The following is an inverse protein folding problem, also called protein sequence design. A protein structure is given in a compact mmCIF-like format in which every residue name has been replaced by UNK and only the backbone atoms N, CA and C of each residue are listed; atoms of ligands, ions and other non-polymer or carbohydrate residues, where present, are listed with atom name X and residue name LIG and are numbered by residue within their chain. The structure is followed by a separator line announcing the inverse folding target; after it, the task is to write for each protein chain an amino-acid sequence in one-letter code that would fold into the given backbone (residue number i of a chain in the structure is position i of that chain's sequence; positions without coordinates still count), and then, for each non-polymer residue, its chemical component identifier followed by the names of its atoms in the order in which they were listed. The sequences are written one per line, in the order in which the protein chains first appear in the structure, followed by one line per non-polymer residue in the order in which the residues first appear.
data_IF_963940405681
#
_entry.id   IF_963940405681
#
_cell.length_a   1.000
_cell.length_b   1.000
_cell.length_c   1.000
_cell.angle_alpha   90.00
_cell.angle_beta   90.00
_cell.angle_gamma   90.00
#
_symmetry.space_group_name_H-M   'P 1'
#
loop_
_entity.id
_entity.type
_entity.pdbx_description
1 polymer ?
#
# COMPACT_ATOMS: atom_id res chain seq x y z
N UNK A 1 20.01 -54.34 16.83
CA UNK A 1 20.07 -52.44 17.35
C UNK A 1 21.53 -52.55 17.86
N UNK A 2 21.93 -51.65 17.06
CA UNK A 2 23.24 -50.87 17.16
C UNK A 2 23.15 -49.51 18.25
N UNK A 3 24.12 -49.86 19.39
CA UNK A 3 23.81 -48.54 20.39
C UNK A 3 24.01 -47.55 19.96
N UNK A 4 23.17 -46.57 20.52
CA UNK A 4 23.54 -44.98 20.19
C UNK A 4 24.74 -44.45 20.52
N UNK A 5 26.18 -45.35 20.72
CA UNK A 5 27.15 -44.84 21.58
C UNK A 5 28.37 -44.28 20.67
N UNK A 6 27.98 -45.03 18.94
CA UNK A 6 28.99 -45.31 18.26
C UNK A 6 28.60 -43.99 16.86
N UNK A 7 27.83 -43.13 17.12
CA UNK A 7 27.65 -42.08 16.25
C UNK A 7 28.69 -41.44 16.67
N UNK A 8 29.59 -41.29 14.88
CA UNK A 8 30.95 -39.90 14.90
C UNK A 8 30.11 -39.15 15.14
N UNK A 9 30.83 -38.18 15.46
CA UNK A 9 30.94 -36.58 15.35
C UNK A 9 30.82 -36.15 13.88
N UNK A 10 30.86 -36.82 12.50
CA UNK A 10 30.70 -36.61 11.59
C UNK A 10 29.52 -36.62 11.38
N UNK A 11 29.32 -38.56 11.41
CA UNK A 11 28.05 -38.84 11.15
C UNK A 11 26.55 -37.44 11.80
N UNK A 12 26.79 -37.46 12.61
CA UNK A 12 25.61 -36.33 13.68
C UNK A 12 25.82 -34.76 13.04
N UNK A 13 27.10 -34.82 12.59
CA UNK A 13 27.02 -32.89 12.03
C UNK A 13 26.64 -33.77 10.28
N UNK A 14 26.42 -34.45 9.08
CA UNK A 14 26.43 -34.75 8.50
C UNK A 14 24.54 -34.84 8.37
N UNK A 15 24.17 -34.81 9.73
CA UNK A 15 22.85 -35.50 9.38
C UNK A 15 22.28 -33.78 9.87
N UNK A 16 22.92 -32.39 10.20
CA UNK A 16 22.26 -31.75 10.36
C UNK A 16 21.63 -30.96 8.74
N UNK A 17 20.59 -29.76 8.86
CA UNK A 17 20.42 -28.80 7.78
C UNK A 17 21.34 -28.35 7.20
N UNK A 18 22.02 -28.36 5.85
CA UNK A 18 22.83 -27.48 5.37
C UNK A 18 23.18 -26.07 5.94
N UNK A 19 22.06 -25.14 6.51
CA UNK A 19 21.87 -24.27 6.96
C UNK A 19 22.22 -23.92 8.57
N UNK A 20 22.26 -25.40 9.05
CA UNK A 20 22.89 -25.19 10.58
C UNK A 20 24.28 -25.30 10.59
N UNK A 21 24.90 -26.62 9.21
CA UNK A 21 26.27 -26.51 9.02
C UNK A 21 26.94 -25.14 8.99
N UNK A 22 26.70 -24.00 7.81
CA UNK A 22 27.14 -23.38 7.64
C UNK A 22 27.27 -21.94 8.60
N UNK A 23 26.07 -22.36 9.79
CA UNK A 23 25.45 -21.49 11.13
C UNK A 23 26.91 -21.94 12.04
N UNK A 24 27.18 -22.71 11.94
CA UNK A 24 28.25 -23.56 12.87
C UNK A 24 29.83 -23.10 12.02
N UNK A 25 29.89 -22.87 11.39
CA UNK A 25 31.06 -23.08 10.48
C UNK A 25 31.77 -21.05 10.39
N UNK A 26 30.21 -20.27 10.50
CA UNK A 26 30.54 -19.19 10.74
C UNK A 26 30.94 -18.46 12.02
N UNK A 27 30.55 -19.06 13.12
CA UNK A 27 31.03 -19.14 14.33
C UNK A 27 31.41 -19.76 14.93
N UNK A 28 32.51 -20.23 13.92
CA UNK A 28 34.08 -20.95 14.04
C UNK A 28 33.91 -22.46 15.08
N UNK A 29 32.62 -22.63 14.53
CA UNK A 29 32.70 -24.46 15.35
C UNK A 29 32.32 -24.93 14.15
N UNK A 30 33.51 -25.36 13.74
CA UNK A 30 32.55 -26.54 12.33
C UNK A 30 33.47 -27.63 12.98
N UNK A 31 33.32 -28.64 12.29
CA UNK A 31 33.79 -29.76 12.21
C UNK A 31 35.04 -30.26 12.76
N UNK A 32 35.96 -29.25 12.22
CA UNK A 32 37.50 -29.50 13.36
C UNK A 32 37.32 -29.61 14.76
N UNK A 33 36.80 -27.92 14.93
CA UNK A 33 36.38 -27.79 16.57
C UNK A 33 35.46 -28.35 17.10
N UNK A 34 34.48 -29.29 16.65
CA UNK A 34 33.52 -30.11 16.89
C UNK A 34 34.55 -31.29 17.29
N UNK A 35 35.41 -31.94 16.98
CA UNK A 35 36.18 -32.98 16.89
C UNK A 35 36.89 -33.05 18.11
N UNK A 36 37.69 -31.14 17.86
CA UNK A 36 38.75 -31.07 19.15
C UNK A 36 37.64 -31.53 20.96
N UNK A 37 36.62 -31.20 20.61
CA UNK A 37 35.93 -30.50 21.91
C UNK A 37 35.04 -32.41 22.37
N UNK A 38 34.97 -33.27 21.17
CA UNK A 38 34.54 -34.60 21.88
C UNK A 38 35.78 -35.60 21.71
N UNK A 39 36.80 -34.71 21.93
CA UNK A 39 38.18 -35.48 21.98
C UNK A 39 38.36 -35.36 23.35
N UNK A 40 37.83 -34.80 24.18
CA UNK A 40 37.98 -34.40 25.49
C UNK A 40 37.08 -35.40 26.20
N UNK A 41 37.41 -35.30 27.77
CA UNK A 41 36.35 -36.22 28.50
C UNK A 41 34.86 -35.50 28.71
N UNK A 42 33.96 -36.03 28.28
CA UNK A 42 32.56 -35.88 28.36
C UNK A 42 32.25 -35.14 27.17
N UNK A 43 33.08 -34.97 26.22
CA UNK A 43 33.00 -34.17 25.25
C UNK A 43 32.11 -34.13 24.02
N UNK A 44 31.72 -35.33 23.41
CA UNK A 44 30.45 -36.41 23.01
C UNK A 44 29.55 -35.79 23.30
N UNK A 45 28.69 -35.87 24.83
CA UNK A 45 28.23 -35.59 25.52
C UNK A 45 27.67 -33.72 24.96
N UNK A 46 29.00 -33.00 25.34
CA UNK A 46 28.58 -31.50 24.91
C UNK A 46 28.17 -31.36 23.34
N UNK A 47 28.77 -32.09 22.36
CA UNK A 47 28.84 -31.90 20.48
C UNK A 47 27.29 -32.29 20.63
N UNK A 48 26.76 -33.37 21.39
CA UNK A 48 25.27 -33.53 21.02
C UNK A 48 24.29 -32.46 21.63
N UNK A 49 24.72 -31.58 22.75
CA UNK A 49 24.08 -30.89 23.08
C UNK A 49 24.23 -29.36 22.37
N UNK A 50 25.57 -29.06 21.71
CA UNK A 50 25.43 -28.23 20.68
C UNK A 50 24.83 -28.64 19.16
N UNK A 51 24.71 -29.95 18.89
CA UNK A 51 24.13 -29.91 17.35
C UNK A 51 22.47 -30.21 17.55
N UNK A 52 22.18 -30.44 18.44
CA UNK A 52 20.35 -30.74 18.80
C UNK A 52 19.86 -29.12 18.51
N UNK A 53 20.48 -28.22 19.48
CA UNK A 53 20.03 -26.45 19.01
C UNK A 53 19.92 -26.31 17.61
N UNK A 54 21.26 -26.73 16.50
CA UNK A 54 20.78 -26.73 15.32
C UNK A 54 20.30 -27.76 14.22
N UNK A 55 19.82 -28.75 15.06
CA UNK A 55 18.98 -29.61 14.18
C UNK A 55 17.54 -29.39 14.68
N UNK A 56 16.74 -28.54 15.64
CA UNK A 56 15.47 -28.14 15.27
C UNK A 56 15.41 -27.43 14.14
N UNK A 57 14.85 -27.95 12.93
CA UNK A 57 14.01 -27.16 12.16
C UNK A 57 13.49 -25.64 11.92
N UNK A 58 14.37 -24.98 11.54
CA UNK A 58 13.56 -23.38 11.85
C UNK A 58 12.28 -23.36 11.67
N UNK A 59 11.49 -22.85 13.08
CA UNK A 59 10.52 -22.38 13.14
C UNK A 59 9.85 -21.87 11.39
N UNK A 60 8.74 -22.18 11.63
CA UNK A 60 7.72 -21.81 10.13
C UNK A 60 7.41 -20.56 10.85
N UNK A 61 6.86 -20.28 12.01
CA UNK A 61 6.47 -19.00 12.93
C UNK A 61 7.53 -18.19 12.48
N UNK A 62 8.45 -17.81 11.74
CA UNK A 62 9.55 -16.51 11.39
C UNK A 62 9.09 -16.66 10.19
N UNK A 63 8.48 -15.54 9.73
CA UNK A 63 8.37 -15.15 8.16
C UNK A 63 9.93 -14.41 8.64
N UNK A 64 10.71 -15.22 7.84
CA UNK A 64 12.46 -14.90 7.44
C UNK A 64 12.79 -15.79 6.48
N UNK A 65 12.64 -17.35 6.95
CA UNK A 65 13.57 -18.32 5.82
C UNK A 65 13.53 -18.91 5.23
N UNK A 66 12.03 -19.50 4.37
CA UNK A 66 12.12 -20.07 3.21
C UNK A 66 11.64 -19.71 2.13
N UNK A 67 12.74 -20.40 1.34
CA UNK A 67 12.14 -20.79 -0.11
C UNK A 67 12.35 -19.44 -1.42
N UNK A 68 13.47 -20.13 -2.13
CA UNK A 68 13.74 -19.92 -3.51
C UNK A 68 14.78 -18.94 -3.79
N UNK A 69 15.69 -18.89 -5.20
CA UNK A 69 16.38 -18.59 -5.76
C UNK A 69 16.50 -17.17 -5.56
N UNK A 70 17.84 -16.83 -4.50
CA UNK A 70 17.81 -15.46 -3.60
C UNK A 70 16.99 -14.08 -4.65
N UNK A 71 17.80 -14.00 -5.88
CA UNK A 71 18.04 -12.85 -6.71
C UNK A 71 16.09 -12.78 -7.14
N UNK A 72 15.24 -13.87 -7.13
CA UNK A 72 13.86 -13.74 -7.43
C UNK A 72 12.58 -13.59 -6.32
N UNK A 73 13.19 -14.32 -5.10
CA UNK A 73 12.58 -13.97 -3.76
C UNK A 73 12.41 -12.73 -3.42
N UNK A 74 13.78 -12.16 -3.30
CA UNK A 74 13.55 -10.91 -2.66
C UNK A 74 12.82 -9.59 -3.33
N UNK A 75 12.55 -9.12 -4.60
CA UNK A 75 11.66 -8.61 -5.26
C UNK A 75 10.50 -8.73 -5.60
N UNK A 76 9.88 -9.99 -5.45
CA UNK A 76 8.63 -10.01 -5.71
C UNK A 76 7.50 -9.43 -5.17
N UNK A 77 8.04 -9.72 -3.41
CA UNK A 77 7.34 -9.29 -2.72
C UNK A 77 6.35 -7.93 -3.17
N UNK A 78 8.01 -7.23 -2.74
CA UNK A 78 7.71 -5.80 -3.48
C UNK A 78 6.73 -5.44 -5.09
N UNK A 79 7.24 -5.62 -5.96
CA UNK A 79 6.43 -5.92 -7.13
C UNK A 79 4.88 -5.87 -7.21
N UNK A 80 4.57 -7.49 -5.86
CA UNK A 80 3.53 -7.61 -5.53
C UNK A 80 2.79 -6.64 -5.19
N UNK A 81 3.55 -5.91 -3.97
CA UNK A 81 2.66 -4.46 -3.07
C UNK A 81 2.52 -3.61 -4.31
N UNK A 82 3.41 -3.03 -5.36
CA UNK A 82 3.48 -2.04 -6.15
C UNK A 82 2.55 -2.42 -7.18
N UNK A 83 1.89 -3.41 -7.46
CA UNK A 83 0.53 -4.00 -8.65
C UNK A 83 -0.70 -4.28 -7.58
N UNK A 84 -0.67 -4.32 -6.71
CA UNK A 84 -1.83 -4.56 -5.87
C UNK A 84 -2.12 -3.40 -5.29
N UNK A 85 -1.00 -2.60 -4.93
CA UNK A 85 -1.38 -0.80 -4.87
C UNK A 85 -2.29 -0.39 -6.05
N UNK A 86 -1.89 -0.23 -7.30
CA UNK A 86 -1.49 0.46 -8.03
C UNK A 86 -3.33 -0.12 -8.57
N UNK A 87 -3.46 -1.62 -8.93
CA UNK A 87 -4.84 -2.20 -9.13
C UNK A 87 -6.30 -1.35 -8.20
N UNK A 88 -5.41 -1.50 -6.62
CA UNK A 88 -6.68 -1.29 -6.55
C UNK A 88 -6.45 0.47 -6.21
N UNK A 89 -5.58 1.34 -6.58
CA UNK A 89 -6.09 2.94 -7.05
C UNK A 89 -7.07 3.10 -8.25
N UNK A 90 -6.82 1.82 -9.11
CA UNK A 90 -7.27 2.14 -10.72
C UNK A 90 -8.64 1.34 -10.52
N UNK A 91 -8.77 0.53 -9.51
CA UNK A 91 -10.14 0.11 -8.98
C UNK A 91 -11.66 0.93 -8.56
N UNK A 92 -10.43 1.40 -7.87
CA UNK A 92 -11.48 2.62 -7.04
C UNK A 92 -11.63 4.27 -7.71
N UNK A 93 -10.84 4.15 -8.65
CA UNK A 93 -10.67 5.54 -9.68
C UNK A 93 -12.06 4.91 -10.27
N UNK A 94 -11.98 4.04 -11.17
CA UNK A 94 -12.85 3.39 -12.26
C UNK A 94 -14.52 3.00 -11.40
N UNK A 95 -14.46 2.65 -10.42
CA UNK A 95 -15.85 2.46 -9.60
C UNK A 95 -16.21 3.55 -9.57
N UNK A 96 -15.30 5.20 -9.22
CA UNK A 96 -16.10 6.95 -8.92
C UNK A 96 -17.02 6.66 -10.07
N UNK A 97 -16.49 6.29 -11.50
CA UNK A 97 -17.10 6.46 -11.97
C UNK A 97 -18.70 6.01 -12.66
N UNK A 98 -18.89 4.79 -11.55
CA UNK A 98 -20.17 4.22 -11.65
C UNK A 98 -20.89 4.60 -10.30
N UNK A 99 -20.29 4.49 -9.08
CA UNK A 99 -21.14 4.27 -7.93
C UNK A 99 -20.53 5.91 -7.10
N UNK A 100 -20.43 6.69 -7.72
CA UNK A 100 -20.09 8.12 -7.23
C UNK A 100 -19.24 8.34 -5.66
N UNK A 101 -19.50 9.04 -5.06
CA UNK A 101 -18.97 9.39 -3.70
C UNK A 101 -18.72 7.69 -3.09
N UNK A 102 -19.54 6.52 -3.32
CA UNK A 102 -19.56 5.60 -2.76
C UNK A 102 -18.63 4.45 -3.24
N UNK A 103 -17.66 5.12 -4.00
CA UNK A 103 -16.48 4.90 -4.12
C UNK A 103 -15.11 4.41 -3.29
N UNK A 104 -15.57 5.20 -2.74
CA UNK A 104 -14.36 5.40 -1.33
C UNK A 104 -14.53 4.20 -0.52
N UNK A 105 -15.90 3.75 -0.52
CA UNK A 105 -16.14 2.41 0.59
C UNK A 105 -15.45 1.36 -0.68
N UNK A 106 -15.20 1.05 -1.61
CA UNK A 106 -14.46 0.40 -2.36
C UNK A 106 -12.78 0.56 -2.29
N UNK A 107 -12.46 1.78 -2.21
CA UNK A 107 -11.15 2.39 -1.73
C UNK A 107 -10.79 1.61 0.01
N UNK A 108 -11.77 1.98 0.45
CA UNK A 108 -10.94 1.43 1.79
C UNK A 108 -11.28 -0.35 2.04
N UNK A 109 -12.32 -0.87 1.13
CA UNK A 109 -12.43 -2.35 1.32
C UNK A 109 -10.85 -3.05 0.79
N UNK A 110 -10.63 -2.23 -0.54
CA UNK A 110 -9.37 -2.62 -0.84
C UNK A 110 -8.26 -2.42 0.00
N UNK A 111 -8.09 -1.32 0.49
CA UNK A 111 -7.19 -0.98 1.71
C UNK A 111 -6.85 -2.15 2.49
N UNK A 112 -7.34 -2.69 3.20
CA UNK A 112 -7.48 -4.04 3.80
C UNK A 112 -6.34 -5.09 3.26
N UNK A 113 -6.73 -5.58 1.57
CA UNK A 113 -5.85 -5.92 0.82
C UNK A 113 -5.18 -5.66 0.95
N UNK A 114 -4.24 -4.50 0.46
CA UNK A 114 -3.02 -3.58 0.66
C UNK A 114 -2.31 -3.75 1.42
N UNK A 115 -3.03 -3.56 2.67
CA UNK A 115 -2.28 -3.60 3.96
C UNK A 115 -1.98 -5.14 4.42
N UNK A 116 -2.90 -5.87 3.95
CA UNK A 116 -2.78 -7.64 4.11
C UNK A 116 -1.30 -8.04 3.25
N UNK A 117 -1.10 -7.38 1.79
CA UNK A 117 -0.36 -7.59 1.41
C UNK A 117 1.17 -6.98 1.82
N UNK A 118 1.36 -5.84 2.32
CA UNK A 118 2.48 -4.73 3.18
C UNK A 118 2.47 -6.03 4.27
N UNK A 119 1.81 -5.91 4.93
CA UNK A 119 2.13 -6.80 5.92
C UNK A 119 3.14 -8.29 6.43
N UNK A 120 2.70 -8.54 4.76
CA UNK A 120 3.35 -9.78 4.23
C UNK A 120 4.85 -9.52 3.25
N UNK A 121 4.51 -8.22 3.50
CA UNK A 121 5.94 -7.86 2.23
C UNK A 121 7.21 -7.95 3.04
N UNK A 122 8.50 -8.84 2.96
CA UNK A 122 9.88 -9.23 3.83
C UNK A 122 10.13 -7.49 4.11
N UNK A 123 10.69 -7.40 5.44
CA UNK A 123 11.58 -6.12 5.74
C UNK A 123 13.14 -6.16 5.68
N UNK A 124 13.87 -5.93 4.75
CA UNK A 124 14.70 -5.23 4.60
C UNK A 124 15.42 -4.22 5.11
N UNK A 125 16.69 -4.33 5.40
CA UNK A 125 17.37 -3.00 6.06
C UNK A 125 16.83 -1.74 5.49
N UNK A 126 15.79 -1.02 5.58
CA UNK A 126 15.30 0.29 4.58
C UNK A 126 13.83 -0.23 4.38
N UNK A 127 13.48 -1.81 4.03
CA UNK A 127 12.21 -2.10 3.70
C UNK A 127 11.11 -1.32 4.57
N UNK A 128 11.00 -1.49 5.87
CA UNK A 128 10.29 -1.24 6.58
C UNK A 128 9.92 0.62 6.52
N UNK A 129 10.71 1.62 6.30
CA UNK A 129 10.49 2.73 5.77
C UNK A 129 9.58 3.05 4.17
N UNK A 130 10.16 1.93 3.62
CA UNK A 130 9.57 2.64 2.42
C UNK A 130 8.40 1.19 2.42
N UNK A 131 7.96 0.38 3.29
CA UNK A 131 6.48 0.04 3.44
C UNK A 131 5.66 0.92 3.89
N UNK A 132 5.92 1.86 5.01
CA UNK A 132 5.04 2.50 5.91
C UNK A 132 4.98 3.93 4.58
N UNK A 133 6.04 4.26 3.78
CA UNK A 133 5.84 4.93 2.65
C UNK A 133 4.33 4.68 2.09
N UNK A 134 4.79 3.50 1.26
CA UNK A 134 3.88 3.30 0.31
C UNK A 134 2.52 3.40 0.72
N UNK A 135 2.40 2.62 2.22
CA UNK A 135 0.83 2.87 2.71
C UNK A 135 0.78 3.72 3.02
N UNK A 136 1.09 4.99 3.28
CA UNK A 136 0.81 6.43 3.41
C UNK A 136 0.72 6.95 2.39
N UNK A 137 1.16 6.82 0.95
CA UNK A 137 1.23 7.44 -0.14
C UNK A 137 -0.24 7.15 -0.95
N UNK A 138 -0.78 5.52 -0.54
CA UNK A 138 -1.50 4.76 -1.13
C UNK A 138 -2.93 5.28 -0.48
N UNK A 139 -2.70 5.44 0.88
CA UNK A 139 -4.09 6.37 1.87
C UNK A 139 -4.45 7.79 1.29
N UNK A 140 -3.14 8.56 1.18
CA UNK A 140 -3.16 9.67 0.42
C UNK A 140 -3.97 9.96 -0.95
N UNK A 141 -3.53 9.05 -1.31
CA UNK A 141 -4.12 8.48 -3.19
C UNK A 141 -5.95 8.29 -2.79
N UNK A 142 -6.11 7.37 -1.99
CA UNK A 142 -7.38 6.75 -1.37
C UNK A 142 -7.91 8.18 -0.97
N UNK A 143 -7.63 8.83 0.08
CA UNK A 143 -8.48 9.51 0.74
C UNK A 143 -8.52 11.19 -0.29
N UNK A 144 -7.40 12.10 -0.79
CA UNK A 144 -7.35 12.85 -1.64
C UNK A 144 -7.90 12.84 -2.70
N UNK A 145 -8.23 11.24 -3.23
CA UNK A 145 -8.70 11.20 -4.89
C UNK A 145 -10.13 10.56 -4.42
N UNK A 146 -10.10 10.50 -3.21
CA UNK A 146 -12.09 10.36 -3.10
C UNK A 146 -12.86 11.53 -3.03
N UNK A 147 -12.28 12.15 -2.13
CA UNK A 147 -12.25 14.51 -1.92
C UNK A 147 -12.46 14.84 -3.59
N UNK A 148 -11.49 14.34 -4.42
CA UNK A 148 -11.53 15.16 -5.58
C UNK A 148 -12.36 14.75 -6.67
N UNK A 149 -12.64 13.17 -6.12
CA UNK A 149 -13.62 12.16 -7.51
C UNK A 149 -14.71 13.10 -7.60
N UNK A 150 -15.28 13.91 -7.06
CA UNK A 150 -16.54 14.76 -7.71
C UNK A 150 -16.05 16.12 -8.92
N UNK A 151 -14.78 16.57 -8.66
CA UNK A 151 -14.06 17.41 -9.67
C UNK A 151 -13.54 16.53 -10.48
N UNK A 152 -12.95 15.89 -10.93
CA UNK A 152 -12.54 14.79 -11.86
C UNK A 152 -13.50 14.28 -12.32
N UNK A 153 -14.99 13.42 -12.04
CA UNK A 153 -15.67 13.02 -13.01
C UNK A 153 -16.22 13.90 -13.66
N UNK A 154 -16.65 15.40 -12.82
CA UNK A 154 -17.31 16.44 -13.98
C UNK A 154 -15.95 17.09 -15.14
N UNK A 155 -14.90 17.08 -14.61
CA UNK A 155 -13.93 17.17 -15.89
C UNK A 155 -13.66 16.36 -17.06
N UNK A 156 -14.24 15.05 -16.85
CA UNK A 156 -13.92 13.64 -17.13
C UNK A 156 -15.81 13.47 -17.98
N UNK A 157 -16.52 13.23 -17.60
CA UNK A 157 -17.66 13.12 -18.11
C UNK A 157 -18.91 14.51 -17.66
N UNK A 158 -18.38 15.51 -17.37
CA UNK A 158 -19.32 16.62 -17.14
C UNK A 158 -19.70 17.35 -17.83
N UNK A 159 -21.20 17.79 -18.45
CA UNK A 159 -21.73 18.61 -19.79
C UNK A 159 -21.84 20.06 -18.98
N UNK A 160 -21.15 20.84 -19.71
CA UNK A 160 -21.54 22.19 -19.88
C UNK A 160 -23.23 22.38 -20.20
N UNK A 161 -23.62 23.25 -19.11
CA UNK A 161 -25.00 23.55 -19.74
C UNK A 161 -25.55 24.82 -18.66
N UNK A 162 -26.25 25.76 -19.18
CA UNK A 162 -27.17 27.00 -18.87
C UNK A 162 -27.69 26.59 -17.61
N UNK A 163 -27.77 26.94 -16.76
CA UNK A 163 -28.67 26.69 -15.31
C UNK A 163 -29.36 27.92 -14.36
N UNK A 164 -30.19 27.78 -13.89
CA UNK A 164 -30.54 29.02 -13.35
C UNK A 164 -30.38 28.94 -11.93
N UNK A 165 -29.78 30.05 -11.32
CA UNK A 165 -29.61 30.18 -9.93
C UNK A 165 -31.01 30.04 -9.16
N UNK A 166 -31.31 29.15 -8.27
CA UNK A 166 -32.06 28.73 -7.12
C UNK A 166 -32.69 29.41 -6.15
N UNK A 167 -32.96 29.44 -4.79
CA UNK A 167 -32.78 29.48 -3.94
C UNK A 167 -31.96 29.14 -3.07
N UNK A 168 -31.08 29.71 -2.21
CA UNK A 168 -30.11 29.11 -1.38
C UNK A 168 -30.94 28.30 -0.47
N UNK A 169 -29.75 26.92 -0.39
CA UNK A 169 -30.19 26.17 1.15
C UNK A 169 -29.41 26.69 2.17
N UNK A 170 -29.90 26.74 3.63
CA UNK A 170 -28.91 26.88 4.97
C UNK A 170 -29.19 25.70 5.66
N UNK A 171 -27.70 25.10 5.98
CA UNK A 171 -27.22 23.98 6.74
C UNK A 171 -26.53 24.25 8.17
N UNK A 172 -26.52 24.21 8.99
CA UNK A 172 -26.02 24.12 9.98
C UNK A 172 -24.33 22.87 10.27
N UNK A 173 -23.46 23.57 10.01
CA UNK A 173 -22.46 23.18 9.94
C UNK A 173 -21.22 23.51 11.21
N UNK A 174 -20.68 22.34 12.17
CA UNK A 174 -19.46 22.86 12.93
C UNK A 174 -20.11 24.07 13.86
N UNK A 175 -21.58 24.43 14.25
CA UNK A 175 -21.77 24.90 14.99
C UNK A 175 -22.26 26.88 14.24
N UNK A 176 -21.77 26.77 12.93
CA UNK A 176 -22.42 27.89 11.86
C UNK A 176 -23.03 27.65 11.02
N UNK A 177 -24.11 28.41 10.29
CA UNK A 177 -24.86 28.88 9.60
C UNK A 177 -24.07 28.90 8.05
N UNK A 178 -24.26 27.78 7.24
CA UNK A 178 -23.37 27.80 5.99
C UNK A 178 -24.86 28.33 5.05
N UNK A 179 -24.25 29.02 3.84
CA UNK A 179 -25.43 28.69 3.34
C UNK A 179 -24.76 28.11 1.71
N UNK A 180 -25.46 27.50 1.08
CA UNK A 180 -25.09 26.64 -0.19
C UNK A 180 -26.06 26.98 -1.24
N UNK A 181 -24.91 27.07 -2.11
CA UNK A 181 -26.15 27.56 -3.57
C UNK A 181 -26.84 26.51 -4.04
N UNK A 182 -28.26 26.14 -5.09
CA UNK A 182 -28.56 25.52 -5.46
C UNK A 182 -28.97 26.20 -7.21
N UNK A 183 -29.52 25.10 -8.09
CA UNK A 183 -29.25 25.26 -9.36
C UNK A 183 -30.71 24.80 -9.87
N UNK A 184 -31.53 25.12 -10.37
CA UNK A 184 -32.52 24.77 -11.45
C UNK A 184 -31.76 24.17 -12.69
N UNK A 185 -31.34 23.11 -13.29
CA UNK A 185 -31.10 21.89 -14.53
C UNK A 185 -32.81 22.59 -15.87
N UNK A 186 -32.18 22.14 -16.60
CA UNK A 186 -33.14 22.69 -17.95
C UNK A 186 -34.25 21.46 -17.86
N UNK A 187 -34.08 20.52 -16.83
CA UNK A 187 -35.40 19.11 -16.85
C UNK A 187 -36.31 19.33 -15.44
N UNK A 188 -35.52 20.74 -14.79
CA UNK A 188 -36.23 21.14 -14.07
C UNK A 188 -36.32 20.84 -12.52
N UNK A 189 -35.13 19.93 -12.58
CA UNK A 189 -34.31 19.40 -11.12
C UNK A 189 -33.60 20.19 -10.32
N UNK A 190 -33.94 20.72 -9.09
CA UNK A 190 -33.13 21.23 -8.68
C UNK A 190 -31.91 20.95 -7.55
N UNK A 191 -30.20 21.20 -7.29
CA UNK A 191 -29.08 20.59 -7.20
C UNK A 191 -28.89 21.37 -6.19
N UNK A 192 -28.17 21.15 -5.00
CA UNK A 192 -26.88 21.52 -4.96
C UNK A 192 -25.76 21.88 -5.30
N UNK A 193 -25.20 22.53 -5.28
CA UNK A 193 -23.95 22.91 -6.26
C UNK A 193 -22.70 22.88 -5.02
N UNK A 194 -21.61 21.94 -5.79
CA UNK A 194 -20.77 21.65 -4.85
C UNK A 194 -19.72 22.68 -4.46
N UNK A 195 -18.89 22.62 -3.07
CA UNK A 195 -18.26 23.85 -2.58
C UNK A 195 -18.54 24.85 -2.69
N UNK A 196 -19.59 25.55 -2.83
CA UNK A 196 -19.72 26.81 -3.31
C UNK A 196 -20.00 27.63 -1.65
N UNK A 197 -19.40 28.43 -1.09
CA UNK A 197 -19.42 29.37 0.10
C UNK A 197 -19.95 30.44 -0.58
N UNK A 198 -20.10 31.16 -1.68
CA UNK A 198 -20.43 32.14 -1.98
C UNK A 198 -22.03 32.44 -1.96
N UNK A 199 -22.07 33.95 -1.73
CA UNK A 199 -23.50 34.11 -1.50
C UNK A 199 -24.76 34.29 -2.54
N UNK A 200 -25.52 33.62 -3.43
CA UNK A 200 -26.02 33.36 -4.17
C UNK A 200 -27.79 34.20 -3.89
N UNK A 201 -27.71 34.58 -3.21
CA UNK A 201 -29.24 35.07 -2.54
C UNK A 201 -29.51 36.15 -3.47
N UNK A 202 -28.35 37.31 -4.07
CA UNK A 202 -28.61 38.37 -4.92
C UNK A 202 -28.49 37.86 -6.16
N UNK A 203 -28.16 37.07 -7.25
CA UNK A 203 -28.50 36.28 -8.32
C UNK A 203 -29.48 34.91 -8.62
N UNK A 204 -30.30 35.18 -7.45
CA UNK A 204 -31.58 34.18 -7.73
C UNK A 204 -31.92 34.40 -9.16
N UNK A 205 -32.55 33.30 -10.03
CA UNK A 205 -33.61 33.69 -11.06
C UNK A 205 -32.25 33.89 -12.65
N UNK A 206 -30.84 33.92 -11.59
CA UNK A 206 -29.99 34.25 -13.63
C UNK A 206 -29.66 33.29 -13.62
N UNK A 207 -29.52 33.27 -14.67
CA UNK A 207 -28.73 31.90 -15.41
C UNK A 207 -27.18 32.40 -15.93
N UNK A 208 -26.83 31.12 -15.69
CA UNK A 208 -25.20 30.66 -15.37
C UNK A 208 -24.56 29.51 -15.97
N UNK A 209 -23.42 29.58 -16.27
CA UNK A 209 -22.62 28.19 -16.93
C UNK A 209 -23.23 27.34 -15.41
N UNK A 210 -22.90 25.93 -15.97
CA UNK A 210 -22.57 25.16 -14.60
C UNK A 210 -22.11 23.59 -15.66
N UNK A 211 -21.00 23.05 -15.01
CA UNK A 211 -20.86 21.41 -15.34
C UNK A 211 -21.77 20.65 -14.22
N UNK A 212 -22.51 19.92 -15.22
CA UNK A 212 -23.48 18.50 -14.65
C UNK A 212 -22.90 17.51 -14.85
N UNK A 213 -23.59 16.21 -14.08
CA UNK A 213 -23.31 15.07 -14.23
C UNK A 213 -24.67 14.75 -14.58
N UNK A 214 -24.72 14.17 -16.01
CA UNK A 214 -25.93 13.45 -16.87
C UNK A 214 -26.35 12.43 -16.20
N UNK A 215 -25.50 11.70 -16.00
CA UNK A 215 -25.66 10.21 -14.93
C UNK A 215 -26.38 10.76 -13.40
N UNK A 216 -26.26 11.78 -12.99
CA UNK A 216 -26.68 12.22 -11.87
C UNK A 216 -25.74 11.72 -10.21
N UNK A 217 -25.06 11.03 -10.59
CA UNK A 217 -24.04 10.59 -9.38
C UNK A 217 -23.53 11.67 -8.85
N UNK A 218 -22.78 12.66 -9.34
CA UNK A 218 -22.75 13.69 -8.68
C UNK A 218 -22.92 15.24 -8.92
N UNK A 219 -22.87 16.37 -7.65
CA UNK A 219 -23.11 17.45 -7.65
C UNK A 219 -22.74 18.56 -8.77
N UNK A 220 -23.87 19.75 -9.46
CA UNK A 220 -23.06 20.10 -10.01
C UNK A 220 -21.87 21.36 -9.56
N UNK A 221 -21.22 21.88 -10.78
CA UNK A 221 -19.96 22.84 -10.13
C UNK A 221 -20.62 24.42 -11.36
N UNK A 222 -20.64 25.02 -10.95
CA UNK A 222 -20.84 26.48 -11.40
C UNK A 222 -19.45 26.88 -12.13
N UNK A 223 -19.56 27.50 -13.17
CA UNK A 223 -18.74 27.85 -14.39
C UNK A 223 -18.44 26.82 -15.87
N UNK A 224 -17.19 26.59 -15.52
CA UNK A 224 -16.61 25.67 -16.90
C UNK A 224 -15.68 25.01 -16.00
N UNK A 225 -15.63 23.65 -17.50
CA UNK A 225 -14.68 22.31 -17.00
C UNK A 225 -13.39 23.20 -16.55
N UNK A 226 -13.18 24.36 -17.22
CA UNK A 226 -11.59 24.48 -16.69
C UNK A 226 -11.83 25.43 -15.52
N UNK A 227 -12.28 25.53 -14.92
CA UNK A 227 -12.68 26.04 -13.71
C UNK A 227 -12.78 25.13 -12.89
N UNK A 228 -13.18 23.85 -12.60
CA UNK A 228 -13.07 22.85 -12.26
C UNK A 228 -11.31 22.46 -11.60
N UNK A 229 -11.13 22.39 -10.40
CA UNK A 229 -10.13 21.46 -9.63
C UNK A 229 -9.60 22.63 -8.91
N UNK A 230 -8.59 21.92 -8.12
CA UNK A 230 -7.65 22.39 -7.36
C UNK A 230 -6.31 22.08 -7.67
N UNK A 231 -5.18 23.13 -7.92
CA UNK A 231 -3.85 22.92 -8.81
C UNK A 231 -3.11 22.09 -7.25
N UNK A 232 -3.18 22.46 -5.59
CA UNK A 232 -2.56 21.90 -4.95
C UNK A 232 -3.01 20.45 -4.57
N UNK A 233 -4.05 19.78 -4.60
CA UNK A 233 -4.93 18.56 -4.91
C UNK A 233 -3.91 17.72 -5.96
N UNK A 234 -4.15 18.12 -7.02
CA UNK A 234 -3.49 17.56 -8.20
C UNK A 234 -1.80 17.17 -8.04
N UNK A 235 -1.28 18.21 -7.52
CA UNK A 235 -0.15 18.12 -7.07
C UNK A 235 0.40 17.00 -5.76
N UNK A 236 -0.55 16.85 -4.47
CA UNK A 236 -0.47 15.93 -3.96
C UNK A 236 -0.93 14.72 -4.15
N UNK A 237 -1.58 14.44 -5.28
CA UNK A 237 -1.95 13.30 -6.33
C UNK A 237 -0.62 13.02 -6.98
N UNK A 238 -0.20 13.58 -7.24
CA UNK A 238 0.90 13.43 -8.36
C UNK A 238 2.15 13.11 -7.45
N UNK A 239 2.59 13.86 -6.56
CA UNK A 239 3.27 13.46 -5.51
C UNK A 239 3.35 11.85 -4.36
N UNK A 240 1.65 11.61 -4.41
CA UNK A 240 1.70 10.33 -3.82
C UNK A 240 1.92 9.12 -4.07
N UNK A 241 1.59 9.43 -5.82
CA UNK A 241 2.00 8.55 -6.88
C UNK A 241 3.03 7.91 -7.32
N UNK A 242 3.95 9.38 -7.49
CA UNK A 242 5.58 9.16 -7.57
C UNK A 242 6.26 8.39 -6.33
N UNK A 243 5.39 8.48 -4.91
CA UNK A 243 6.03 8.14 -3.85
C UNK A 243 5.70 6.69 -3.99
N UNK A 244 4.50 6.40 -4.56
CA UNK A 244 4.12 4.70 -3.95
C UNK A 244 4.95 4.09 -5.41
N UNK A 245 5.23 4.48 -6.75
CA UNK A 245 6.08 3.53 -7.49
C UNK A 245 7.50 3.75 -6.67
N UNK A 246 8.06 5.51 -6.16
CA UNK A 246 9.73 4.86 -6.21
C UNK A 246 9.58 4.35 -4.76
N UNK A 247 8.61 3.80 -4.19
CA UNK A 247 9.14 3.30 -2.49
C UNK A 247 9.58 1.94 -2.80
N UNK A 248 8.98 1.01 -3.46
CA UNK A 248 8.96 -0.24 -3.93
C UNK A 248 9.99 -0.71 -4.12
N UNK A 249 10.02 0.24 -5.59
CA UNK A 249 10.56 0.26 -6.77
C UNK A 249 12.52 0.41 -6.24
N UNK A 250 12.62 1.31 -5.09
CA UNK A 250 13.82 1.88 -4.71
C UNK A 250 14.19 0.67 -3.09
N UNK A 251 13.20 -0.06 -3.41
CA UNK A 251 13.49 -1.42 -2.21
C UNK A 251 13.85 -2.48 -2.81
N UNK A 252 13.16 -2.43 -4.20
CA UNK A 252 13.67 -3.73 -4.60
C UNK A 252 15.35 -3.55 -5.15
N UNK A 253 15.56 -2.55 -5.82
CA UNK A 253 16.78 -2.38 -6.55
C UNK A 253 17.84 -2.04 -5.00
N UNK A 254 17.94 -1.40 -3.90
CA UNK A 254 18.89 -1.80 -3.03
C UNK A 254 19.00 -3.36 -2.41
N UNK A 255 17.98 -3.91 -2.28
CA UNK A 255 17.61 -5.40 -2.12
C UNK A 255 18.68 -6.15 -3.20
N UNK A 256 18.79 -5.88 -4.44
CA UNK A 256 19.44 -6.63 -5.28
C UNK A 256 21.08 -5.84 -4.97
N UNK A 257 21.47 -4.52 -4.94
CA UNK A 257 22.63 -4.27 -4.59
C UNK A 257 23.71 -4.35 -3.60
N UNK A 258 22.94 -5.00 -2.26
CA UNK A 258 23.30 -5.54 -1.34
C UNK A 258 23.74 -7.13 -1.23
N UNK A 259 23.14 -7.75 -2.04
CA UNK A 259 23.49 -8.83 -2.33
C UNK A 259 24.73 -9.03 -3.23
N UNK A 260 24.89 -8.44 -4.18
CA UNK A 260 26.17 -8.24 -5.29
C UNK A 260 27.25 -7.90 -4.26
N UNK A 261 27.06 -7.52 -3.39
CA UNK A 261 28.05 -6.93 -2.44
C UNK A 261 28.76 -7.52 -1.44
N UNK A 262 27.68 -8.36 -0.66
CA UNK A 262 27.77 -9.68 -0.05
C UNK A 262 28.63 -11.18 -0.69
N UNK A 263 28.31 -11.46 -2.11
CA UNK A 263 28.81 -12.26 -2.93
C UNK A 263 30.54 -12.23 -3.81
N UNK A 264 30.27 -10.85 -3.39
CA UNK A 264 31.96 -10.64 -4.03
C UNK A 264 32.85 -10.32 -2.96
#
# INVERSE_FOLDING_TARGET
MASEEERSVDDLFGQLPQDGQRALEQIGMGLPELRRIAAREDGMRQVRGILSEFATAPDPRRPGDDEGPAQRAAVWPWVRLLLVAAASVFTCLLSSLFIGKAAALVGLALALLVFWVAFRTRSSHGGVVARWLTLAAYLILVSVGSYFANAWYLQVRGEEQTVTIASPTHQWTHGTRETYCRVQLNDGSVHEVISNKENCADRVGQKVLAVVDPAGHYEPSLGTKSDIGGVLEGYVCLGAAAVLVLAPVTAAMTGRAKEARSAA
#
